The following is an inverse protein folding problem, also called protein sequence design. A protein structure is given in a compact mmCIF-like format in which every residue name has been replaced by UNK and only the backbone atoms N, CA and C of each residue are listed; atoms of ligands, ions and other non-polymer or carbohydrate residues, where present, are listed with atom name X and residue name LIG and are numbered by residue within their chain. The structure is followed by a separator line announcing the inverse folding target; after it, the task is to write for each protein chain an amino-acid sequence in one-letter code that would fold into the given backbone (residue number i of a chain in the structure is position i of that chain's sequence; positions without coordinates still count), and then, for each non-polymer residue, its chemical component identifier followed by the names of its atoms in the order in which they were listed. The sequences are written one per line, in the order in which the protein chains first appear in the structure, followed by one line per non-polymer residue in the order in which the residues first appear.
data_IF_195433236471
#
_entry.id   IF_195433236471
#
_cell.length_a   1.000
_cell.length_b   1.000
_cell.length_c   1.000
_cell.angle_alpha   90.00
_cell.angle_beta   90.00
_cell.angle_gamma   90.00
#
_symmetry.space_group_name_H-M   'P 1'
#
loop_
_entity.id
_entity.type
_entity.pdbx_description
1 polymer ?
#
# COMPACT_ATOMS: atom_id res chain seq x y z
N UNK A 1 -12.21 -54.23 -12.88
CA UNK A 1 -13.05 -53.07 -13.03
C UNK A 1 -13.08 -52.79 -11.96
N UNK A 2 -12.14 -51.98 -11.54
CA UNK A 2 -12.09 -51.17 -10.33
C UNK A 2 -12.86 -50.07 -9.94
N UNK A 3 -13.65 -49.59 -9.50
CA UNK A 3 -14.87 -48.27 -8.88
C UNK A 3 -13.39 -47.22 -8.90
N UNK A 4 -13.09 -46.56 -9.46
CA UNK A 4 -12.41 -44.62 -9.40
C UNK A 4 -13.28 -44.51 -8.31
N UNK A 5 -13.46 -44.38 -6.88
CA UNK A 5 -13.93 -43.30 -5.62
C UNK A 5 -12.43 -41.94 -5.56
N UNK A 6 -13.65 -41.24 -6.44
CA UNK A 6 -13.23 -39.84 -6.50
C UNK A 6 -13.72 -38.75 -5.48
N UNK A 7 -13.20 -38.93 -4.22
CA UNK A 7 -13.52 -38.24 -3.06
C UNK A 7 -13.64 -36.69 -3.69
N UNK A 8 -14.56 -36.16 -3.93
CA UNK A 8 -14.43 -34.52 -3.67
C UNK A 8 -13.62 -34.27 -2.74
N UNK A 9 -12.95 -32.94 -2.55
CA UNK A 9 -12.34 -32.03 -1.17
C UNK A 9 -13.75 -31.41 -0.82
N UNK A 10 -14.11 -31.97 0.33
CA UNK A 10 -15.05 -30.91 1.03
C UNK A 10 -14.58 -29.50 0.90
N UNK A 11 -15.12 -28.68 -0.10
CA UNK A 11 -15.15 -27.04 0.17
C UNK A 11 -14.59 -26.65 1.86
N UNK A 12 -13.44 -26.15 1.99
CA UNK A 12 -13.26 -25.45 3.73
C UNK A 12 -14.14 -24.02 3.30
N UNK A 13 -14.81 -24.16 4.11
CA UNK A 13 -16.06 -23.36 4.84
C UNK A 13 -15.03 -21.95 4.86
N UNK A 14 -15.08 -20.68 4.34
CA UNK A 14 -14.11 -19.78 4.51
C UNK A 14 -14.44 -19.68 6.32
N UNK A 15 -13.02 -19.30 6.51
CA UNK A 15 -12.52 -19.08 7.66
C UNK A 15 -13.66 -17.51 7.97
N UNK A 16 -14.05 -17.25 9.29
CA UNK A 16 -15.04 -16.45 9.82
C UNK A 16 -13.82 -14.86 9.54
N UNK A 17 -14.43 -13.76 9.47
CA UNK A 17 -13.90 -12.70 8.91
C UNK A 17 -13.32 -12.40 9.73
N UNK A 18 -12.14 -11.73 9.85
CA UNK A 18 -11.36 -11.06 10.73
C UNK A 18 -12.31 -10.87 12.05
N UNK A 19 -12.60 -10.27 13.23
CA UNK A 19 -13.24 -9.59 14.00
C UNK A 19 -13.28 -8.10 13.23
N UNK A 20 -12.01 -7.34 13.12
CA UNK A 20 -12.05 -5.86 12.74
C UNK A 20 -12.86 -5.87 11.93
N UNK A 21 -13.31 -7.06 10.61
CA UNK A 21 -13.97 -6.51 9.28
C UNK A 21 -15.45 -6.67 9.20
N UNK A 22 -15.85 -7.39 10.53
CA UNK A 22 -17.06 -7.68 11.03
C UNK A 22 -17.50 -6.32 11.86
N UNK A 23 -16.97 -5.81 12.52
CA UNK A 23 -17.10 -4.52 12.85
C UNK A 23 -16.96 -2.92 11.91
N UNK A 24 -16.76 -3.50 11.20
CA UNK A 24 -16.44 -2.33 9.63
C UNK A 24 -17.66 -2.75 8.92
N UNK A 25 -17.93 -3.61 9.17
CA UNK A 25 -19.16 -4.05 7.94
C UNK A 25 -20.32 -3.42 8.94
N UNK A 26 -20.57 -4.46 10.23
CA UNK A 26 -21.27 -3.77 11.15
C UNK A 26 -21.78 -1.75 11.40
N UNK A 27 -20.63 -1.28 11.40
CA UNK A 27 -20.75 0.31 11.62
C UNK A 27 -21.19 0.78 10.34
N UNK A 28 -20.80 0.68 8.73
CA UNK A 28 -21.05 0.83 8.44
C UNK A 28 -22.61 0.96 7.26
N UNK A 29 -22.41 -0.18 7.74
CA UNK A 29 -24.44 -0.65 7.17
C UNK A 29 -24.79 0.09 8.35
N UNK A 30 -25.08 0.26 9.44
CA UNK A 30 -25.37 0.66 10.26
C UNK A 30 -25.44 2.52 10.15
N UNK A 31 -24.44 2.79 9.83
CA UNK A 31 -24.29 4.40 9.24
C UNK A 31 -25.41 4.95 8.20
N UNK A 32 -25.45 3.82 6.77
CA UNK A 32 -26.36 3.88 5.90
C UNK A 32 -27.24 3.51 6.17
N UNK A 33 -27.87 3.08 7.14
CA UNK A 33 -29.63 2.89 7.91
C UNK A 33 -30.02 3.90 8.29
N UNK A 34 -28.99 4.59 9.40
CA UNK A 34 -29.72 5.64 10.79
C UNK A 34 -28.84 6.40 11.19
N UNK A 35 -27.69 6.68 9.82
CA UNK A 35 -26.96 7.37 10.37
C UNK A 35 -25.62 7.94 11.42
N UNK A 36 -24.36 8.29 10.80
CA UNK A 36 -23.49 8.37 11.67
C UNK A 36 -23.20 8.47 13.02
N UNK A 37 -24.06 10.16 13.52
CA UNK A 37 -23.94 10.65 14.60
C UNK A 37 -24.48 10.05 16.32
N UNK A 38 -25.31 9.15 15.93
CA UNK A 38 -26.07 8.51 16.76
C UNK A 38 -25.19 7.71 17.14
N UNK A 39 -24.66 6.68 16.25
CA UNK A 39 -24.01 5.67 16.33
C UNK A 39 -23.23 5.42 17.32
N UNK A 40 -23.35 4.16 18.09
CA UNK A 40 -22.52 3.51 19.37
C UNK A 40 -22.25 2.57 18.77
N UNK A 41 -20.66 2.07 19.79
CA UNK A 41 -19.85 0.66 20.00
C UNK A 41 -20.65 -0.32 20.26
N UNK A 42 -21.70 -0.16 21.39
CA UNK A 42 -22.47 -1.44 21.58
C UNK A 42 -24.09 -1.87 20.32
N UNK A 43 -24.20 -0.59 19.64
CA UNK A 43 -25.01 -1.42 18.34
C UNK A 43 -23.89 -1.93 17.60
N UNK A 44 -23.11 -1.30 16.95
CA UNK A 44 -21.81 -1.91 16.24
C UNK A 44 -21.64 -3.18 16.85
N UNK A 45 -21.06 -3.89 17.83
CA UNK A 45 -21.55 -5.22 18.40
C UNK A 45 -22.39 -6.03 18.63
N UNK A 46 -23.60 -5.61 18.75
CA UNK A 46 -24.61 -6.28 18.64
C UNK A 46 -25.02 -6.55 17.22
N UNK A 47 -25.06 -6.01 16.20
CA UNK A 47 -24.94 -5.92 14.53
C UNK A 47 -23.99 -7.17 14.13
N UNK A 48 -22.89 -7.00 14.67
CA UNK A 48 -22.06 -7.85 14.43
C UNK A 48 -21.11 -9.46 15.11
N UNK A 49 -22.53 -9.48 15.49
CA UNK A 49 -22.61 -10.24 16.45
C UNK A 49 -21.35 -10.62 17.48
N UNK A 50 -20.85 -10.08 18.16
CA UNK A 50 -19.72 -9.50 18.52
C UNK A 50 -19.54 -8.75 20.13
N UNK A 51 -19.58 -9.92 21.55
CA UNK A 51 -19.40 -9.15 22.80
C UNK A 51 -18.95 -7.38 22.53
N UNK A 52 -19.67 -6.86 23.46
CA UNK A 52 -19.43 -5.23 23.13
C UNK A 52 -17.78 -5.09 23.99
N UNK A 53 -17.63 -5.69 24.67
CA UNK A 53 -16.03 -6.07 25.56
C UNK A 53 -15.08 -6.37 24.62
N UNK A 54 -15.18 -7.02 23.79
CA UNK A 54 -14.57 -7.75 22.59
C UNK A 54 -14.53 -6.68 21.90
N UNK A 55 -15.37 -5.99 21.36
CA UNK A 55 -15.75 -5.16 20.35
C UNK A 55 -14.46 -4.08 20.82
N UNK A 56 -14.69 -3.20 21.60
CA UNK A 56 -14.08 -2.45 22.78
C UNK A 56 -12.80 -2.54 22.48
N UNK A 57 -12.07 -3.54 22.93
CA UNK A 57 -11.31 -4.23 22.31
C UNK A 57 -10.00 -4.06 21.49
N UNK A 58 -11.20 -4.59 20.50
CA UNK A 58 -10.59 -4.26 18.95
C UNK A 58 -10.92 -3.19 18.62
N UNK A 59 -11.56 -2.02 18.85
CA UNK A 59 -12.00 -1.11 18.26
C UNK A 59 -12.34 -0.08 19.87
N UNK A 60 -11.50 0.96 20.55
CA UNK A 60 -11.92 1.65 21.59
C UNK A 60 -13.48 2.67 20.88
N UNK A 61 -13.72 2.80 19.81
CA UNK A 61 -14.63 4.18 19.23
C UNK A 61 -15.38 3.84 17.82
N UNK A 62 -16.34 4.39 17.77
CA UNK A 62 -16.75 4.32 16.24
C UNK A 62 -15.67 5.03 15.45
N UNK A 63 -14.90 5.72 15.64
CA UNK A 63 -13.88 6.54 15.18
C UNK A 63 -12.94 5.84 14.78
N UNK A 64 -12.16 4.89 15.78
CA UNK A 64 -11.64 3.88 15.49
C UNK A 64 -11.66 2.76 14.50
N UNK A 65 -13.00 2.46 14.50
CA UNK A 65 -13.54 1.73 13.09
C UNK A 65 -13.54 2.08 11.97
N UNK A 66 -13.97 3.71 12.38
CA UNK A 66 -13.73 4.28 10.70
C UNK A 66 -12.00 4.46 10.48
N UNK A 67 -11.09 4.93 11.23
CA UNK A 67 -9.76 4.49 11.08
C UNK A 67 -9.49 3.36 10.51
N UNK A 68 -9.86 2.33 10.80
CA UNK A 68 -9.26 0.86 10.45
C UNK A 68 -10.15 0.72 9.07
N UNK A 69 -11.31 1.31 8.93
CA UNK A 69 -11.92 0.89 7.52
C UNK A 69 -10.47 1.99 6.46
N UNK A 70 -10.38 2.98 7.06
CA UNK A 70 -9.14 3.39 5.69
C UNK A 70 -7.84 2.87 5.86
N UNK A 71 -7.48 2.68 6.59
CA UNK A 71 -6.27 1.60 7.03
C UNK A 71 -6.47 -0.24 5.86
N UNK A 72 -8.10 -0.47 5.80
CA UNK A 72 -7.96 -1.69 5.03
C UNK A 72 -8.27 -1.10 3.60
N UNK A 73 -8.93 0.06 3.46
CA UNK A 73 -8.88 0.77 2.12
C UNK A 73 -7.93 1.11 1.69
N UNK A 74 -6.81 1.96 2.77
CA UNK A 74 -5.08 2.22 2.14
C UNK A 74 -4.34 1.14 1.55
N UNK A 75 -4.61 -0.41 2.12
CA UNK A 75 -3.90 -1.62 1.79
C UNK A 75 -4.27 -2.20 0.50
N UNK A 76 -5.77 -1.84 0.29
CA UNK A 76 -6.01 -2.55 -1.09
C UNK A 76 -5.21 -1.36 -2.05
N UNK A 77 -5.18 -0.38 -1.89
CA UNK A 77 -4.55 0.96 -2.80
C UNK A 77 -3.47 0.15 -2.78
N UNK A 78 -2.46 0.39 -1.95
CA UNK A 78 -1.12 -0.16 -1.69
C UNK A 78 -0.73 -1.34 -2.73
N UNK A 79 -1.82 -2.50 -2.49
CA UNK A 79 -1.68 -3.91 -3.52
C UNK A 79 -1.57 -3.47 -5.01
N UNK A 80 -2.13 -2.30 -5.77
CA UNK A 80 -1.85 -1.98 -6.60
C UNK A 80 -0.49 -1.73 -7.06
N UNK A 81 0.15 -1.36 -6.21
CA UNK A 81 1.65 -0.38 -6.33
C UNK A 81 2.22 -1.85 -6.79
N UNK A 82 2.00 -3.24 -6.53
CA UNK A 82 2.91 -4.23 -6.75
C UNK A 82 2.59 -4.69 -8.58
N UNK A 83 1.78 -4.23 -9.13
CA UNK A 83 1.29 -3.87 -10.72
C UNK A 83 2.43 -3.25 -11.48
N UNK A 84 2.75 -2.49 -11.14
CA UNK A 84 3.93 -1.15 -11.65
C UNK A 84 5.09 -1.66 -12.24
N UNK A 85 5.69 -1.01 -13.37
CA UNK A 85 6.72 -0.96 -13.58
C UNK A 85 7.26 0.07 -13.91
N UNK A 86 8.25 0.15 -14.85
CA UNK A 86 9.56 1.37 -14.42
C UNK A 86 8.80 1.93 -15.82
N UNK A 87 8.02 1.62 -17.02
CA UNK A 87 7.22 2.38 -17.81
C UNK A 87 6.32 3.12 -17.62
N UNK A 88 5.20 2.98 -16.50
CA UNK A 88 4.58 3.30 -16.31
C UNK A 88 4.74 5.01 -15.84
N UNK A 89 3.77 5.78 -16.20
CA UNK A 89 3.94 7.10 -15.98
C UNK A 89 3.83 7.17 -14.30
N UNK A 90 4.00 8.27 -13.41
CA UNK A 90 4.09 8.46 -11.83
C UNK A 90 2.29 8.98 -12.03
N UNK A 91 1.62 9.74 -13.00
CA UNK A 91 0.51 9.74 -12.82
C UNK A 91 -0.66 8.75 -12.93
N UNK A 92 -0.21 8.18 -13.63
CA UNK A 92 -0.98 6.81 -14.26
C UNK A 92 -1.02 5.46 -12.88
N UNK A 93 0.11 5.69 -11.89
CA UNK A 93 0.25 5.00 -11.05
C UNK A 93 -0.84 5.34 -9.78
N UNK A 94 -0.55 6.91 -9.66
CA UNK A 94 -1.57 7.78 -8.67
C UNK A 94 -3.04 7.51 -9.18
N UNK A 95 -3.45 7.30 -10.27
CA UNK A 95 -5.02 7.24 -10.56
C UNK A 95 -5.13 5.76 -10.62
N UNK A 96 -4.52 4.90 -10.80
CA UNK A 96 -4.84 3.38 -10.81
C UNK A 96 -4.94 2.70 -9.47
N UNK A 97 -4.08 3.98 -8.55
CA UNK A 97 -4.07 3.66 -7.22
C UNK A 97 -5.32 4.43 -6.72
N UNK A 98 -5.53 5.44 -7.19
CA UNK A 98 -6.91 5.80 -6.53
C UNK A 98 -8.06 5.29 -7.04
N UNK A 99 -8.17 4.55 -8.21
CA UNK A 99 -9.72 3.94 -8.62
C UNK A 99 -9.27 2.93 -7.92
N UNK A 100 -8.55 1.51 -7.67
CA UNK A 100 -8.69 0.55 -6.55
C UNK A 100 -9.19 0.96 -5.52
N UNK A 101 -8.68 2.24 -4.38
CA UNK A 101 -9.12 2.81 -3.37
C UNK A 101 -10.57 3.10 -3.29
N UNK A 102 -11.59 3.70 -4.55
CA UNK A 102 -12.89 3.79 -4.92
C UNK A 102 -13.49 2.65 -4.61
N UNK A 103 -12.75 1.83 -6.09
CA UNK A 103 -13.50 0.27 -5.89
C UNK A 103 -13.84 -0.59 -4.42
N UNK A 104 -12.39 -0.74 -3.65
CA UNK A 104 -12.52 -0.94 -2.24
C UNK A 104 -13.15 -0.39 -1.27
N UNK A 105 -13.57 0.94 -1.18
CA UNK A 105 -15.25 1.55 -0.81
C UNK A 105 -16.48 1.65 -1.13
N UNK A 106 -16.63 0.80 -2.24
CA UNK A 106 -17.98 0.83 -3.15
C UNK A 106 -18.97 -0.18 -2.08
N UNK A 107 -18.36 -1.02 -1.67
CA UNK A 107 -19.06 -1.88 -0.40
C UNK A 107 -20.05 -1.30 0.28
N UNK A 108 -19.24 0.17 0.76
CA UNK A 108 -19.94 0.76 1.91
C UNK A 108 -20.30 2.11 1.60
N UNK A 109 -20.39 2.22 0.29
CA UNK A 109 -20.84 3.74 -0.71
C UNK A 109 -22.13 4.21 0.44
N UNK A 110 -23.42 3.48 1.27
CA UNK A 110 -23.94 4.14 1.95
C UNK A 110 -24.38 4.47 3.00
N UNK A 111 -22.97 3.87 3.82
CA UNK A 111 -22.93 4.34 4.74
C UNK A 111 -21.54 5.63 4.49
N UNK A 112 -20.45 5.77 3.81
CA UNK A 112 -19.97 7.02 3.75
C UNK A 112 -20.35 7.82 3.19
N UNK A 113 -21.70 7.77 2.55
CA UNK A 113 -22.59 9.00 1.83
C UNK A 113 -23.08 9.05 3.37
N UNK A 114 -23.66 8.81 4.53
CA UNK A 114 -23.89 9.17 5.63
C UNK A 114 -23.31 9.80 6.33
N UNK A 115 -21.95 9.18 6.52
CA UNK A 115 -20.70 9.72 6.92
C UNK A 115 -20.56 11.50 6.78
N UNK A 116 -20.83 11.27 5.34
CA UNK A 116 -19.92 12.40 4.84
C UNK A 116 -21.02 14.14 4.86
N UNK A 117 -22.59 13.23 4.99
CA UNK A 117 -22.92 14.37 5.24
C UNK A 117 -23.55 15.05 6.62
N UNK A 118 -23.11 14.21 7.51
CA UNK A 118 -22.97 13.93 8.92
C UNK A 118 -21.98 15.07 9.56
N UNK A 119 -20.61 14.93 8.74
CA UNK A 119 -19.19 15.62 8.99
C UNK A 119 -19.36 17.37 9.35
N UNK A 120 -20.20 18.03 9.17
CA UNK A 120 -20.13 19.38 9.06
C UNK A 120 -20.59 19.87 10.89
N UNK A 121 -21.49 18.34 11.53
CA UNK A 121 -21.75 18.43 12.50
C UNK A 121 -21.09 17.90 13.39
N UNK A 122 -20.49 16.70 13.20
CA UNK A 122 -19.48 16.08 13.85
C UNK A 122 -17.57 16.42 13.78
N UNK A 123 -17.40 17.60 14.27
CA UNK A 123 -16.32 17.73 14.29
C UNK A 123 -14.78 17.23 14.33
N UNK A 124 -15.30 16.00 15.62
CA UNK A 124 -14.53 14.41 15.84
C UNK A 124 -14.53 13.93 14.45
N UNK A 125 -15.58 13.42 13.91
CA UNK A 125 -15.37 12.35 12.71
C UNK A 125 -14.85 13.26 11.85
N UNK A 126 -14.72 14.47 11.39
CA UNK A 126 -14.23 15.20 10.70
C UNK A 126 -12.37 15.31 10.77
N UNK A 127 -11.81 15.49 11.87
CA UNK A 127 -10.56 15.45 12.24
C UNK A 127 -9.95 14.15 12.00
N UNK A 128 -10.95 13.24 11.82
CA UNK A 128 -10.23 11.87 11.86
C UNK A 128 -10.19 11.04 10.59
N UNK A 129 -11.42 11.37 9.80
CA UNK A 129 -11.61 11.35 8.45
C UNK A 129 -10.32 12.59 7.46
N UNK A 130 -10.26 13.43 7.69
CA UNK A 130 -9.32 14.43 7.58
C UNK A 130 -8.03 13.91 7.68
N UNK A 131 -7.47 13.58 8.91
CA UNK A 131 -6.05 12.64 8.73
C UNK A 131 -5.97 11.66 8.16
N UNK A 132 -7.09 10.74 8.30
CA UNK A 132 -6.63 9.50 7.36
C UNK A 132 -6.58 9.75 5.84
N UNK A 133 -7.30 10.87 5.57
CA UNK A 133 -7.47 11.26 4.06
C UNK A 133 -5.46 11.36 3.89
N UNK A 134 -5.31 12.35 4.79
CA UNK A 134 -3.64 13.30 4.25
C UNK A 134 -3.09 12.20 4.59
N UNK A 135 -2.91 10.62 5.39
CA UNK A 135 -2.14 9.76 5.48
C UNK A 135 -2.07 9.08 4.82
N UNK A 136 -3.16 8.38 4.01
CA UNK A 136 -3.58 7.82 2.59
C UNK A 136 -3.03 8.53 1.35
N UNK A 137 -2.97 9.83 1.20
CA UNK A 137 -2.44 10.61 0.05
C UNK A 137 -0.62 10.55 0.37
N UNK A 138 -0.25 10.27 1.32
CA UNK A 138 1.04 10.25 1.52
C UNK A 138 1.47 9.07 1.50
N UNK A 139 0.96 8.18 1.20
CA UNK A 139 1.35 6.58 0.56
C UNK A 139 1.28 6.35 -0.69
N UNK A 140 0.32 6.93 -0.96
CA UNK A 140 -0.11 7.46 -2.44
C UNK A 140 0.54 7.93 -3.14
N UNK A 141 1.20 9.21 -2.67
CA UNK A 141 2.51 9.47 -3.36
C UNK A 141 4.06 8.43 -3.50
N UNK A 142 4.24 8.21 -2.07
CA UNK A 142 5.16 7.52 -1.46
C UNK A 142 5.54 5.65 -2.42
N UNK A 143 4.14 5.71 -3.17
CA UNK A 143 4.18 4.39 -3.71
C UNK A 143 4.38 4.88 -5.26
N UNK A 144 4.10 5.52 -5.38
CA UNK A 144 3.80 6.23 -6.77
C UNK A 144 5.75 6.60 -7.12
N UNK A 145 7.03 6.34 -6.23
CA UNK A 145 7.63 7.13 -6.46
C UNK A 145 7.60 8.77 -6.80
N UNK A 146 7.30 9.63 -6.16
CA UNK A 146 7.19 10.53 -6.02
C UNK A 146 7.41 11.61 -4.64
N UNK A 147 8.81 11.78 -4.64
CA UNK A 147 9.16 12.07 -3.46
C UNK A 147 7.91 13.31 -2.67
N UNK A 148 7.67 13.42 -1.45
CA UNK A 148 6.41 13.87 -0.57
C UNK A 148 7.28 14.69 0.27
N UNK A 149 8.81 14.86 0.17
CA UNK A 149 9.28 15.61 1.08
C UNK A 149 9.54 16.73 0.86
N UNK A 150 10.02 17.83 1.52
CA UNK A 150 10.12 19.13 1.51
C UNK A 150 9.04 20.15 1.65
N UNK A 151 9.05 21.23 0.96
CA UNK A 151 8.05 22.40 0.79
C UNK A 151 7.19 21.57 -0.47
N UNK A 152 7.56 21.47 -1.26
CA UNK A 152 7.17 21.37 -2.35
C UNK A 152 5.91 19.99 -2.33
N UNK A 153 6.84 18.73 -1.58
CA UNK A 153 6.19 17.31 -1.04
C UNK A 153 4.84 17.59 -0.50
N UNK A 154 4.91 18.86 0.58
CA UNK A 154 3.57 19.28 1.47
C UNK A 154 2.54 19.44 0.43
N UNK A 155 2.95 20.81 -0.87
CA UNK A 155 1.96 21.16 -1.26
C UNK A 155 1.76 20.33 -2.14
N UNK A 156 2.25 19.30 -2.91
CA UNK A 156 1.74 17.99 -3.48
C UNK A 156 0.68 17.14 -3.03
N UNK A 157 1.21 16.83 -1.38
CA UNK A 157 0.22 16.00 -0.89
C UNK A 157 -1.13 16.53 -0.45
N UNK A 158 -1.32 17.91 -0.37
CA UNK A 158 -2.14 18.54 -0.22
C UNK A 158 -3.34 19.20 -1.27
N UNK A 159 -2.67 18.87 -2.39
CA UNK A 159 -2.90 18.79 -3.98
C UNK A 159 -3.28 17.75 -4.02
N UNK A 160 -3.06 16.43 -3.80
CA UNK A 160 -3.59 15.01 -4.26
C UNK A 160 -4.72 14.71 -3.18
N UNK A 161 -4.99 15.43 -1.69
CA UNK A 161 -5.82 14.88 -1.43
C UNK A 161 -7.11 16.35 -1.54
N UNK A 162 -6.74 17.35 -1.93
CA UNK A 162 -7.64 18.13 -2.86
C UNK A 162 -8.52 17.42 -4.30
N UNK A 163 -7.56 16.94 -4.77
CA UNK A 163 -8.01 15.86 -6.24
C UNK A 163 -9.00 14.79 -5.19
N UNK A 164 -8.48 13.88 -4.65
CA UNK A 164 -9.13 13.01 -4.11
C UNK A 164 -10.27 13.26 -3.60
N UNK A 165 -10.58 14.03 -2.86
CA UNK A 165 -12.09 15.05 -2.10
C UNK A 165 -12.59 15.38 -3.17
N UNK A 166 -12.45 16.27 -4.53
CA UNK A 166 -12.95 16.40 -5.34
C UNK A 166 -13.82 15.22 -5.78
N UNK A 167 -12.58 14.36 -6.23
CA UNK A 167 -13.59 13.27 -7.06
C UNK A 167 -14.42 12.00 -5.85
N UNK A 168 -13.91 11.92 -4.79
CA UNK A 168 -14.54 11.68 -3.59
C UNK A 168 -16.22 12.36 -3.82
N UNK A 169 -16.16 13.20 -3.99
CA UNK A 169 -17.63 14.23 -4.31
C UNK A 169 -18.70 13.09 -5.61
N UNK A 170 -17.71 13.24 -6.38
CA UNK A 170 -18.59 12.83 -7.72
C UNK A 170 -18.68 11.36 -7.07
N UNK A 171 -17.86 10.55 -6.88
CA UNK A 171 -17.55 8.84 -6.56
C UNK A 171 -18.97 8.81 -5.75
N UNK A 172 -19.81 9.61 -4.48
CA UNK A 172 -20.56 8.93 -4.04
C UNK A 172 -21.88 9.67 -4.91
N UNK A 173 -22.31 10.09 -5.60
CA UNK A 173 -22.93 10.00 -7.06
C UNK A 173 -23.22 8.96 -8.23
N UNK A 174 -22.18 8.66 -8.48
CA UNK A 174 -21.79 7.64 -9.08
C UNK A 174 -22.48 6.20 -9.36
N UNK A 175 -23.83 6.31 -9.83
CA UNK A 175 -24.79 5.29 -9.81
C UNK A 175 -24.09 4.48 -11.08
N UNK A 176 -22.72 4.45 -12.12
CA UNK A 176 -22.35 3.53 -12.94
C UNK A 176 -21.66 2.74 -12.63
N UNK A 177 -21.89 1.21 -13.08
CA UNK A 177 -21.55 0.12 -12.90
C UNK A 177 -19.85 0.25 -12.84
N UNK A 178 -19.18 1.06 -14.02
CA UNK A 178 -17.80 1.15 -14.31
C UNK A 178 -17.34 2.23 -13.54
N UNK A 179 -18.07 2.49 -12.93
CA UNK A 179 -17.30 4.28 -11.93
C UNK A 179 -17.06 5.27 -13.51
N UNK A 180 -17.68 5.39 -14.67
CA UNK A 180 -16.98 5.78 -15.59
C UNK A 180 -16.79 7.82 -15.44
N UNK A 181 -18.12 7.82 -14.64
CA UNK A 181 -18.53 9.43 -13.87
C UNK A 181 -17.35 9.74 -13.44
N UNK A 182 -16.78 8.66 -11.64
CA UNK A 182 -15.98 8.83 -11.33
C UNK A 182 -14.51 9.07 -12.04
N UNK A 183 -13.63 8.37 -13.08
CA UNK A 183 -12.98 8.12 -13.79
C UNK A 183 -13.04 9.11 -14.39
N UNK A 184 -13.60 9.86 -15.41
CA UNK A 184 -13.75 11.10 -16.11
C UNK A 184 -13.13 12.34 -14.81
N UNK A 185 -13.77 12.19 -13.91
CA UNK A 185 -13.25 13.27 -12.35
C UNK A 185 -12.15 13.29 -12.27
N UNK A 186 -11.67 12.39 -11.78
CA UNK A 186 -10.42 11.89 -11.60
C UNK A 186 -9.21 12.25 -12.40
N UNK A 187 -9.17 11.89 -13.68
CA UNK A 187 -8.67 12.60 -14.72
C UNK A 187 -8.73 13.74 -14.90
N UNK A 188 -9.43 14.51 -15.14
CA UNK A 188 -9.99 15.48 -15.16
C UNK A 188 -9.39 16.81 -13.98
N UNK A 189 -9.12 15.65 -12.59
CA UNK A 189 -8.62 16.69 -11.45
C UNK A 189 -7.60 16.60 -11.63
N UNK A 190 -6.71 15.35 -11.78
CA UNK A 190 -5.22 15.11 -11.89
C UNK A 190 -5.02 16.49 -12.89
N UNK A 191 -4.81 16.41 -14.58
CA UNK A 191 -4.50 17.23 -15.31
C UNK A 191 -4.85 18.92 -14.75
N UNK A 192 -5.66 18.81 -13.82
CA UNK A 192 -5.95 20.60 -13.45
C UNK A 192 -4.80 20.35 -12.49
N UNK A 193 -4.42 19.49 -11.77
CA UNK A 193 -3.27 19.74 -10.54
C UNK A 193 -1.83 19.87 -11.15
N UNK A 194 -1.50 19.03 -12.41
CA UNK A 194 -0.57 19.05 -13.19
C UNK A 194 -0.09 20.25 -13.86
N UNK A 195 -1.19 20.59 -14.77
CA UNK A 195 -1.65 22.04 -14.54
C UNK A 195 -1.27 23.42 -14.12
N UNK A 196 -1.78 23.11 -13.04
CA UNK A 196 -1.22 24.22 -11.60
C UNK A 196 -0.01 24.10 -11.41
N UNK A 197 0.89 22.99 -11.60
CA UNK A 197 1.95 22.71 -10.38
C UNK A 197 3.00 23.39 -12.12
N UNK A 198 2.63 22.95 -13.12
CA UNK A 198 3.98 23.34 -13.59
C UNK A 198 3.62 24.99 -14.17
N UNK A 199 2.61 25.51 -14.04
CA UNK A 199 1.95 27.12 -13.98
C UNK A 199 2.84 27.65 -12.42
N UNK A 200 2.62 27.13 -12.02
CA UNK A 200 3.59 27.50 -10.38
C UNK A 200 4.76 27.48 -10.76
N UNK A 201 5.59 26.31 -11.03
CA UNK A 201 6.92 26.53 -11.07
C UNK A 201 7.63 26.96 -12.28
N UNK A 202 6.84 27.60 -13.45
CA UNK A 202 7.34 28.64 -14.15
C UNK A 202 6.87 29.77 -14.00
N UNK A 203 6.19 30.13 -12.63
CA UNK A 203 6.16 31.96 -12.39
C UNK A 203 7.03 31.67 -10.81
N UNK A 204 6.98 30.33 -10.24
CA UNK A 204 7.98 30.80 -9.50
C UNK A 204 9.34 29.71 -9.31
N UNK A 205 10.33 29.84 -10.11
CA UNK A 205 11.22 28.96 -10.22
C UNK A 205 11.90 28.37 -9.06
N UNK A 206 11.17 26.61 -9.23
CA UNK A 206 11.75 25.68 -8.01
C UNK A 206 12.90 25.60 -8.48
N UNK A 207 13.81 26.42 -7.23
CA UNK A 207 15.31 26.19 -7.67
C UNK A 207 15.69 25.47 -7.32
N UNK A 208 16.11 24.69 -8.96
CA UNK A 208 16.39 23.65 -9.20
C UNK A 208 17.74 23.65 -8.53
N UNK A 209 17.97 22.07 -7.96
CA UNK A 209 19.07 21.56 -7.01
C UNK A 209 19.87 21.22 -8.29
N UNK A 210 20.73 22.39 -8.35
CA UNK A 210 22.00 21.94 -9.18
C UNK A 210 22.78 20.68 -9.03
N UNK A 211 22.03 20.35 -10.52
CA UNK A 211 22.60 19.05 -10.29
C UNK A 211 24.53 19.46 -10.53
N UNK A 212 25.26 19.07 -9.57
CA UNK A 212 26.43 18.84 -9.30
C UNK A 212 27.10 18.46 -10.53
N UNK A 213 27.18 19.05 -11.85
CA UNK A 213 27.60 18.43 -12.91
C UNK A 213 29.17 18.90 -12.12
N UNK A 214 30.23 17.89 -11.40
CA UNK A 214 31.29 18.08 -11.43
C UNK A 214 31.78 17.07 -12.61
N UNK A 215 32.07 18.04 -13.79
CA UNK A 215 32.91 17.16 -14.38
C UNK A 215 34.52 17.01 -14.06
N UNK A 216 34.36 16.33 -13.18
CA UNK A 216 35.78 16.11 -12.57
C UNK A 216 36.37 14.72 -13.90
N UNK A 217 36.98 14.95 -14.62
CA UNK A 217 37.79 14.70 -15.54
C UNK A 217 38.49 13.53 -14.39
N UNK A 218 38.27 12.71 -14.48
CA UNK A 218 39.55 11.59 -14.35
C UNK A 218 40.69 11.34 -15.59
N UNK A 219 41.78 12.08 -15.14
CA UNK A 219 42.68 11.57 -15.97
C UNK A 219 42.79 10.16 -15.76
N UNK A 220 42.89 9.57 -17.05
CA UNK A 220 44.17 8.07 -16.84
C UNK A 220 45.33 8.12 -16.07
N UNK A 221 45.55 7.53 -15.04
CA UNK A 221 46.55 7.85 -14.35
C UNK A 221 47.76 7.40 -15.82
N UNK A 222 49.40 7.49 -16.21
CA UNK A 222 49.81 7.07 -17.22
C UNK A 222 50.89 6.12 -16.14
N UNK A 223 50.24 4.47 -17.06
CA UNK A 223 51.63 3.38 -16.68
C UNK A 223 52.56 3.51 -16.12
N UNK A 224 52.53 2.93 -14.56
CA UNK A 224 53.54 2.44 -13.66
C UNK A 224 54.14 0.89 -14.39
N UNK A 225 54.59 1.02 -15.15
CA UNK A 225 55.56 -0.36 -15.33
C UNK A 225 55.86 -1.64 -14.45
N UNK A 226 56.12 -3.05 -14.55
CA UNK A 226 55.54 -3.75 -13.23
C UNK A 226 57.33 -4.31 -12.85
N UNK A 227 57.73 -3.88 -11.87
CA UNK A 227 58.72 -4.92 -11.00
C UNK A 227 58.18 -3.98 -9.42
N UNK A 228 57.97 -5.25 -8.29
CA UNK A 228 58.58 -5.78 -7.26
C UNK A 228 57.73 -6.98 -6.41
N UNK A 229 57.82 -8.24 -6.90
CA UNK A 229 57.76 -9.04 -5.69
C UNK A 229 56.75 -9.08 -4.33
N UNK A 230 55.62 -10.06 -4.89
CA UNK A 230 55.52 -10.92 -4.03
C UNK A 230 55.85 -11.88 -4.08
N UNK A 231 56.52 -12.97 -2.82
CA UNK A 231 57.36 -14.12 -2.76
C UNK A 231 55.53 -15.12 -2.65
N UNK A 232 56.08 -15.78 -3.34
CA UNK A 232 55.97 -17.67 -3.24
C UNK A 232 55.09 -17.87 -2.11
N UNK A 233 54.72 -19.26 -1.92
CA UNK A 233 54.23 -20.15 -2.84
C UNK A 233 53.42 -20.94 -1.89
N UNK A 234 52.07 -20.99 -2.62
CA UNK A 234 50.94 -22.18 -2.22
C UNK A 234 51.09 -23.92 -3.24
N UNK A 235 51.65 -24.32 -2.54
CA UNK A 235 51.62 -25.83 -3.19
C UNK A 235 50.06 -26.36 -3.50
N UNK A 236 49.99 -26.81 -4.97
CA UNK A 236 49.20 -27.97 -5.33
C UNK A 236 49.23 -28.53 -6.55
N UNK A 237 49.64 -29.59 -7.06
CA UNK A 237 49.72 -31.02 -6.49
C UNK A 237 50.63 -31.57 -7.36
N UNK A 238 50.65 -33.29 -6.69
CA UNK A 238 50.76 -34.18 -7.27
C UNK A 238 52.42 -35.24 -7.96
N UNK A 239 52.80 -35.72 -7.75
CA UNK A 239 52.64 -37.02 -8.02
C UNK A 239 54.05 -37.89 -7.89
N UNK A 240 53.82 -39.54 -6.99
CA UNK A 240 54.29 -40.42 -7.29
C UNK A 240 55.55 -40.39 -5.81
N UNK A 241 56.06 -41.25 -5.20
CA UNK A 241 55.75 -42.99 -5.78
C UNK A 241 56.10 -43.91 -4.14
N UNK A 242 55.23 -45.04 -4.07
CA UNK A 242 55.92 -45.90 -3.05
C UNK A 242 55.57 -45.59 -1.67
N UNK A 243 55.17 -46.78 -1.08
CA UNK A 243 54.60 -47.73 -1.03
C UNK A 243 55.20 -48.45 0.65
N UNK A 244 54.07 -49.63 0.96
CA UNK A 244 53.98 -50.24 2.40
C UNK A 244 53.54 -49.66 3.51
N UNK A 245 52.61 -50.30 4.31
CA UNK A 245 51.94 -51.44 4.20
C UNK A 245 50.95 -51.90 5.55
N UNK A 246 50.15 -52.75 5.41
CA UNK A 246 49.44 -53.06 6.30
C UNK A 246 48.32 -52.71 6.63
N UNK A 247 47.07 -53.46 6.80
CA UNK A 247 46.01 -54.44 7.61
C UNK A 247 45.11 -53.16 8.31
N UNK A 248 44.30 -52.80 8.57
CA UNK A 248 42.57 -53.63 8.71
C UNK A 248 42.36 -54.32 9.51
N UNK A 249 41.43 -54.26 9.91
CA UNK A 249 39.55 -53.91 9.18
C UNK A 249 38.94 -53.16 10.92
N UNK A 250 37.67 -52.59 9.74
CA UNK A 250 36.08 -53.03 10.04
C UNK A 250 35.73 -52.72 11.37
N UNK A 251 34.05 -52.45 11.46
CA UNK A 251 33.04 -51.49 11.73
C UNK A 251 32.58 -51.66 12.57
N UNK A 252 31.06 -50.73 13.00
CA UNK A 252 30.04 -51.34 12.97
C UNK A 252 29.06 -49.92 13.62
N UNK A 253 27.91 -49.74 12.19
CA UNK A 253 26.64 -50.17 12.34
C UNK A 253 25.91 -49.41 12.80
N UNK A 254 24.66 -48.56 12.47
CA UNK A 254 23.58 -47.85 13.08
C UNK A 254 22.76 -48.68 13.75
N UNK A 255 21.42 -48.29 14.61
CA UNK A 255 21.28 -47.20 14.40
C UNK A 255 20.03 -47.36 16.34
N UNK A 256 19.76 -46.38 16.66
CA UNK A 256 18.05 -46.62 17.48
C UNK A 256 18.12 -45.23 17.81
#
# INVERSE_FOLDING_TARGET
MAEHDTSHPESAGSAPAPVSDRLIDAALGLAGERGWRGLTMAAIADRAGIPLNEALKVHGSRNAVLRAMGEHVDAAMLDEALSFTEEDGARDRLFDMLMRRYDALARWKPGLAAIIKDLPFDPGTFVVSMQGVQHSMGLALEAASLSGDGLGGLATRQGLAAVYLATMRVWINDDTADLSQTMAALDKNLDRADSVASTVCRVVPCRERRRRDDGGRVEPAPDADPAWTAGDDGPAPGSAEGGDGKAGPGPGTAPA
#
